data_IF_923196571646
#
_entry.id   IF_923196571646
#
_cell.length_a   1.000
_cell.length_b   1.000
_cell.length_c   1.000
_cell.angle_alpha   90.00
_cell.angle_beta   90.00
_cell.angle_gamma   90.00
#
_symmetry.space_group_name_H-M   'P 1'
#
loop_
_entity.id
_entity.type
_entity.pdbx_description
1 polymer ?
#
# COMPACT_ATOMS: atom_id res chain seq x y z
N UNK A 1 20.60 17.74 29.64
CA UNK A 1 21.03 19.13 29.44
C UNK A 1 20.64 20.01 30.53
N UNK A 2 19.66 20.34 30.99
CA UNK A 2 19.24 21.39 31.84
C UNK A 2 19.56 20.93 33.44
N UNK A 3 19.21 19.34 33.69
CA UNK A 3 19.42 18.99 35.28
C UNK A 3 21.14 19.22 35.28
N UNK A 4 22.42 18.99 34.08
CA UNK A 4 23.39 19.15 33.80
C UNK A 4 24.12 20.24 33.95
N UNK A 5 23.63 21.44 33.31
CA UNK A 5 23.81 22.95 33.65
C UNK A 5 23.48 23.32 35.09
N UNK A 6 22.55 23.11 35.59
CA UNK A 6 21.76 23.16 37.15
C UNK A 6 22.70 22.74 37.68
N UNK A 7 23.96 21.51 38.04
CA UNK A 7 24.64 20.63 38.72
C UNK A 7 25.85 21.58 38.78
N UNK A 8 26.33 21.87 37.23
CA UNK A 8 27.87 22.34 37.26
C UNK A 8 27.47 24.25 37.63
N UNK A 9 26.51 24.45 37.64
CA UNK A 9 25.91 25.79 38.50
C UNK A 9 26.17 25.56 40.07
N UNK A 10 25.23 24.65 40.49
CA UNK A 10 25.69 24.75 41.71
C UNK A 10 27.21 24.11 42.54
N UNK A 11 27.70 23.39 41.53
CA UNK A 11 29.33 23.07 42.17
C UNK A 11 30.24 24.65 42.13
N UNK A 12 30.04 25.15 40.78
CA UNK A 12 30.43 26.19 40.95
C UNK A 12 30.47 27.26 41.68
N UNK A 13 29.25 27.41 42.18
CA UNK A 13 28.56 28.64 43.48
C UNK A 13 28.96 28.05 44.62
N UNK A 14 29.21 26.34 45.19
CA UNK A 14 29.94 25.92 46.30
C UNK A 14 31.20 26.32 46.23
N UNK A 15 32.12 26.12 45.16
CA UNK A 15 33.28 25.98 44.94
C UNK A 15 34.29 27.79 45.20
N UNK A 16 33.43 28.74 44.85
CA UNK A 16 33.05 30.21 44.60
C UNK A 16 32.62 30.74 46.32
N UNK A 17 31.93 29.86 46.76
CA UNK A 17 31.77 30.10 48.66
C UNK A 17 32.99 29.84 49.55
N UNK A 18 33.28 28.45 49.01
CA UNK A 18 34.69 27.79 49.74
C UNK A 18 35.77 28.68 49.88
N UNK A 19 35.81 29.51 49.00
CA UNK A 19 37.23 30.02 48.61
C UNK A 19 36.59 31.20 49.26
N UNK A 20 35.75 31.78 49.43
CA UNK A 20 35.63 32.72 50.87
C UNK A 20 35.61 32.81 51.95
N UNK A 21 35.45 31.06 52.36
CA UNK A 21 35.83 30.59 53.35
C UNK A 21 37.16 30.19 53.81
N UNK A 22 37.62 29.52 52.60
CA UNK A 22 39.62 29.83 52.90
C UNK A 22 40.19 31.38 52.99
N UNK A 23 39.89 32.26 52.24
CA UNK A 23 40.12 33.65 52.39
C UNK A 23 39.92 34.10 54.00
N UNK A 24 39.10 34.22 54.26
CA UNK A 24 38.75 33.87 55.65
C UNK A 24 39.25 33.71 56.83
N UNK A 25 39.96 32.41 56.60
CA UNK A 25 40.48 31.63 57.39
C UNK A 25 41.87 32.14 57.42
N UNK A 26 42.55 32.13 56.46
CA UNK A 26 43.63 32.60 55.45
C UNK A 26 44.11 33.95 56.43
N UNK A 27 43.55 34.69 56.38
CA UNK A 27 43.21 36.19 57.34
C UNK A 27 43.32 35.96 58.50
N UNK A 28 42.18 34.88 59.18
CA UNK A 28 42.12 35.00 60.62
C UNK A 28 43.76 34.50 61.13
N UNK A 29 44.54 33.63 60.43
CA UNK A 29 45.67 32.79 60.98
C UNK A 29 46.83 34.17 60.76
N UNK A 30 46.63 34.77 59.61
CA UNK A 30 47.59 35.63 59.75
C UNK A 30 47.52 36.95 60.77
N UNK A 31 46.26 37.16 61.37
CA UNK A 31 46.69 38.37 62.17
C UNK A 31 46.74 37.27 63.45
N UNK A 32 46.74 36.34 64.06
CA UNK A 32 47.11 35.19 65.24
C UNK A 32 48.36 35.84 64.78
N UNK A 33 49.16 36.04 63.88
CA UNK A 33 50.97 35.66 64.22
C UNK A 33 51.54 36.96 64.32
N UNK A 34 50.95 38.27 64.27
CA UNK A 34 51.21 38.99 64.11
C UNK A 34 51.51 39.94 65.63
N UNK A 35 52.78 40.50 66.38
CA UNK A 35 52.55 40.52 67.21
C UNK A 35 51.68 41.69 67.88
N UNK A 36 51.08 42.17 68.65
CA UNK A 36 50.08 43.61 68.91
C UNK A 36 49.59 44.21 67.73
N UNK A 37 48.79 44.09 67.72
CA UNK A 37 47.71 45.13 66.86
C UNK A 37 47.92 46.67 67.18
N UNK A 38 48.64 47.72 66.60
CA UNK A 38 48.44 49.17 67.13
C UNK A 38 46.74 49.46 68.17
N UNK A 39 46.98 49.83 69.43
CA UNK A 39 45.77 50.25 70.13
C UNK A 39 45.55 51.93 69.49
N UNK A 40 44.95 52.29 68.61
CA UNK A 40 44.27 53.86 68.07
C UNK A 40 44.56 54.72 67.53
N UNK A 41 43.67 54.41 66.40
CA UNK A 41 43.03 55.71 65.97
C UNK A 41 44.43 56.04 64.35
N UNK A 42 43.63 54.79 63.15
CA UNK A 42 43.66 55.51 62.01
C UNK A 42 44.17 53.83 61.71
N UNK A 43 42.67 53.14 61.04
CA UNK A 43 42.82 51.95 60.65
C UNK A 43 44.04 51.68 59.70
N UNK A 44 45.15 50.88 59.87
CA UNK A 44 45.82 50.59 59.32
C UNK A 44 45.56 50.31 57.97
N UNK A 45 46.10 49.94 57.16
CA UNK A 45 45.37 49.60 55.61
C UNK A 45 46.36 49.10 55.07
N UNK A 46 46.11 47.81 54.97
CA UNK A 46 46.98 46.65 53.99
C UNK A 46 46.98 46.72 53.19
N UNK A 47 47.86 46.22 52.43
CA UNK A 47 47.65 46.17 50.85
C UNK A 47 46.92 44.93 50.69
N UNK A 48 46.22 44.49 49.58
CA UNK A 48 45.66 43.33 49.06
C UNK A 48 46.78 42.06 49.19
N UNK A 49 47.81 42.78 48.40
CA UNK A 49 49.12 41.87 48.35
C UNK A 49 49.69 41.54 49.84
N UNK A 50 50.19 42.33 50.67
CA UNK A 50 50.25 42.24 51.92
C UNK A 50 49.87 41.34 53.21
N UNK A 51 48.37 41.37 52.25
CA UNK A 51 47.41 39.97 52.73
C UNK A 51 47.12 38.98 52.14
N UNK A 52 47.85 38.79 50.92
CA UNK A 52 47.74 37.66 50.17
C UNK A 52 46.10 37.58 49.74
N UNK A 53 45.29 38.80 48.86
CA UNK A 53 43.43 38.41 48.92
C UNK A 53 44.21 37.91 47.60
N UNK A 54 43.18 36.71 46.53
CA UNK A 54 43.10 37.00 45.37
C UNK A 54 42.28 38.33 44.64
N UNK A 55 42.83 39.28 43.80
CA UNK A 55 42.42 40.18 43.18
C UNK A 55 40.55 39.92 43.12
N UNK A 56 39.79 40.97 43.26
CA UNK A 56 38.75 41.10 43.51
C UNK A 56 37.64 40.90 44.71
N UNK A 57 38.39 40.03 45.42
CA UNK A 57 38.20 39.97 46.87
C UNK A 57 38.09 41.16 47.76
N UNK A 58 37.16 41.86 48.49
CA UNK A 58 37.42 42.55 49.60
C UNK A 58 37.52 41.25 51.06
N UNK A 59 38.28 42.32 51.94
CA UNK A 59 38.35 41.54 53.32
C UNK A 59 38.37 42.94 54.18
N UNK A 60 37.67 42.76 55.46
CA UNK A 60 37.47 43.40 56.25
C UNK A 60 37.93 42.28 57.63
N UNK A 61 38.45 43.54 58.26
CA UNK A 61 38.68 42.71 60.01
C UNK A 61 38.46 43.78 61.14
N UNK A 62 37.70 43.77 61.66
CA UNK A 62 36.93 44.53 62.98
C UNK A 62 37.05 44.16 64.11
N UNK A 63 37.07 44.51 65.19
CA UNK A 63 36.90 44.04 66.57
C UNK A 63 35.51 43.84 67.13
N UNK A 64 34.53 42.53 68.35
CA UNK A 64 33.84 42.69 68.34
C UNK A 64 33.17 43.81 68.89
N UNK A 65 33.45 45.01 68.89
CA UNK A 65 33.59 46.26 69.36
C UNK A 65 32.65 46.92 68.19
N UNK A 66 32.79 46.73 66.99
CA UNK A 66 32.81 47.42 65.48
C UNK A 66 33.68 47.89 64.81
N UNK A 67 34.87 48.44 66.02
CA UNK A 67 36.30 49.07 65.10
C UNK A 67 36.83 48.20 64.46
N UNK A 68 37.14 48.80 62.87
CA UNK A 68 38.08 48.30 61.85
C UNK A 68 39.14 48.51 62.29
N UNK A 69 39.76 47.19 62.36
CA UNK A 69 40.96 47.18 62.28
C UNK A 69 41.96 46.97 61.29
N UNK A 70 41.63 46.52 60.53
CA UNK A 70 42.61 46.28 58.99
C UNK A 70 40.92 45.94 57.75
N UNK A 71 41.58 46.65 56.84
CA UNK A 71 41.11 46.37 55.61
C UNK A 71 41.37 46.11 54.19
N UNK A 72 41.15 45.86 52.98
CA UNK A 72 42.28 45.16 51.82
C UNK A 72 41.42 45.95 50.62
N UNK A 73 40.70 47.29 50.65
CA UNK A 73 40.16 47.91 49.84
C UNK A 73 40.13 49.29 50.30
N UNK A 74 40.44 50.18 49.49
CA UNK A 74 41.28 51.69 49.82
C UNK A 74 39.94 52.65 50.02
N UNK A 75 38.39 52.54 50.00
CA UNK A 75 37.27 53.16 49.92
C UNK A 75 36.83 53.16 50.75
N UNK A 76 37.18 54.74 52.00
CA UNK A 76 36.82 54.68 53.38
C UNK A 76 35.49 54.70 53.39
N UNK A 77 34.33 54.72 52.87
CA UNK A 77 33.39 54.76 52.84
C UNK A 77 32.63 53.28 52.84
N UNK A 78 32.97 52.48 52.03
CA UNK A 78 32.94 51.30 51.84
C UNK A 78 33.15 50.04 53.03
N UNK A 79 32.33 50.04 53.74
CA UNK A 79 32.43 49.13 55.41
C UNK A 79 31.32 48.41 55.30
N UNK A 80 32.35 46.60 55.24
CA UNK A 80 31.10 45.18 55.23
C UNK A 80 30.62 45.33 56.54
N UNK A 81 29.03 45.23 56.22
CA UNK A 81 28.18 44.40 57.17
C UNK A 81 29.39 43.10 58.00
N UNK A 82 29.91 43.10 59.26
CA UNK A 82 30.61 42.31 60.30
C UNK A 82 29.32 41.86 61.04
N UNK A 83 27.94 42.23 61.07
CA UNK A 83 27.59 41.53 62.25
C UNK A 83 26.81 40.21 62.07
N UNK A 84 26.50 39.72 60.94
CA UNK A 84 26.20 38.11 60.35
C UNK A 84 27.19 37.46 60.45
N UNK A 85 27.15 36.09 61.07
CA UNK A 85 27.72 35.46 60.80
C UNK A 85 27.37 34.25 60.03
N UNK A 86 28.67 33.70 59.53
CA UNK A 86 28.31 33.26 58.35
C UNK A 86 28.53 33.73 56.67
N UNK A 87 27.48 33.18 55.82
CA UNK A 87 27.67 33.78 54.29
C UNK A 87 26.20 34.55 54.48
N UNK A 88 25.94 35.52 53.70
CA UNK A 88 25.14 36.47 53.26
C UNK A 88 25.40 37.53 52.70
N UNK A 89 24.74 37.84 51.92
CA UNK A 89 24.07 39.08 50.75
C UNK A 89 24.45 40.38 51.25
N UNK A 90 25.47 41.35 50.73
CA UNK A 90 24.97 42.94 51.03
C UNK A 90 25.08 43.87 49.84
N UNK A 91 24.50 44.64 50.33
CA UNK A 91 24.92 45.75 48.88
C UNK A 91 26.06 46.63 49.56
N UNK A 92 26.98 46.97 48.65
CA UNK A 92 27.97 47.95 48.52
C UNK A 92 28.23 48.51 47.25
N UNK A 93 28.11 50.42 47.48
CA UNK A 93 27.74 51.12 46.34
C UNK A 93 27.18 50.48 45.41
N UNK A 94 25.76 50.17 45.76
CA UNK A 94 25.14 49.69 44.90
C UNK A 94 25.06 48.70 43.78
N UNK A 95 26.06 47.59 44.34
CA UNK A 95 26.77 46.39 43.59
C UNK A 95 26.33 45.35 44.94
N UNK A 96 25.57 43.91 44.45
CA UNK A 96 25.39 43.12 45.43
C UNK A 96 26.72 42.49 45.33
N UNK A 97 27.03 42.10 46.70
CA UNK A 97 28.13 41.22 47.23
C UNK A 97 28.01 40.20 47.93
N UNK A 98 28.60 38.44 47.90
CA UNK A 98 28.84 37.89 48.57
C UNK A 98 29.50 37.85 49.52
N UNK A 99 29.20 37.88 51.10
CA UNK A 99 30.09 37.91 52.17
C UNK A 99 30.18 36.68 52.98
N UNK A 100 31.31 36.45 53.66
CA UNK A 100 31.00 35.47 54.62
C UNK A 100 31.73 36.06 55.67
N UNK A 101 31.18 35.80 56.89
CA UNK A 101 31.92 36.57 58.19
C UNK A 101 32.21 35.41 59.12
N UNK A 102 33.60 34.91 59.85
CA UNK A 102 34.00 34.25 60.93
C UNK A 102 34.50 35.27 62.10
N UNK A 103 34.07 34.98 63.00
CA UNK A 103 34.46 35.18 64.23
C UNK A 103 35.79 34.75 64.91
N UNK A 104 36.55 34.77 65.05
CA UNK A 104 37.77 33.96 66.13
C UNK A 104 38.63 34.87 66.79
N UNK A 105 38.40 34.13 68.55
CA UNK A 105 38.65 35.48 69.71
C UNK A 105 37.57 36.54 69.70
N UNK A 106 38.30 38.06 69.59
CA UNK A 106 37.85 38.91 69.68
C UNK A 106 38.16 39.99 68.09
N UNK A 107 38.27 38.77 67.42
CA UNK A 107 38.25 39.66 65.86
C UNK A 107 37.19 39.06 65.62
N UNK A 108 36.39 40.10 64.25
CA UNK A 108 35.01 39.80 63.09
C UNK A 108 36.33 39.84 62.01
N UNK A 109 36.35 38.69 60.95
CA UNK A 109 36.91 38.70 59.67
C UNK A 109 35.84 38.69 58.55
N UNK A 110 35.55 39.54 57.63
CA UNK A 110 34.81 39.41 56.24
C UNK A 110 35.66 39.69 55.60
N UNK A 111 35.18 38.47 54.64
CA UNK A 111 35.33 38.15 53.17
C UNK A 111 34.23 38.51 52.52
N UNK A 112 34.54 39.61 51.13
CA UNK A 112 33.12 39.57 50.40
C UNK A 112 33.60 39.44 48.52
N UNK A 113 32.92 38.91 47.61
CA UNK A 113 33.04 38.92 46.37
C UNK A 113 31.95 39.33 45.89
N UNK A 114 32.34 39.94 44.49
CA UNK A 114 31.54 40.69 43.24
C UNK A 114 30.97 39.69 43.15
N UNK A 115 29.04 39.73 42.86
CA UNK A 115 28.13 39.16 42.41
C UNK A 115 27.57 39.57 40.95
N UNK A 116 28.07 40.54 40.79
CA UNK A 116 28.29 40.88 39.35
C UNK A 116 29.74 39.42 38.23
N UNK A 117 30.49 39.67 38.89
CA UNK A 117 31.65 38.67 38.42
C UNK A 117 31.14 37.33 38.46
N UNK A 118 30.57 36.87 39.33
CA UNK A 118 29.33 35.29 39.50
C UNK A 118 28.73 35.43 37.90
N UNK A 119 28.04 36.47 38.32
CA UNK A 119 26.69 36.18 36.95
C UNK A 119 27.32 36.40 35.45
N UNK A 120 28.30 36.92 35.31
CA UNK A 120 29.27 36.91 34.38
C UNK A 120 29.76 35.67 33.30
N UNK A 121 30.29 34.60 34.38
CA UNK A 121 30.84 33.43 34.41
C UNK A 121 29.81 32.85 34.17
N UNK A 122 28.80 32.82 35.20
CA UNK A 122 27.99 31.79 34.56
C UNK A 122 27.16 31.74 33.10
N UNK A 123 26.58 33.33 32.56
CA UNK A 123 26.54 33.56 31.20
C UNK A 123 26.96 33.05 30.52
N UNK A 124 28.50 33.53 30.60
CA UNK A 124 29.38 32.41 29.51
C UNK A 124 29.16 31.12 29.48
N UNK A 125 29.11 30.46 30.86
CA UNK A 125 29.30 29.10 30.53
C UNK A 125 28.02 28.38 30.11
N UNK A 126 27.31 29.44 30.38
CA UNK A 126 25.71 28.97 29.65
C UNK A 126 25.69 29.54 28.50
N UNK A 127 26.36 30.13 27.94
CA UNK A 127 26.18 30.22 25.82
C UNK A 127 27.45 29.34 25.95
N UNK A 128 28.85 28.86 26.21
CA UNK A 128 29.51 28.20 25.40
C UNK A 128 29.13 26.22 25.37
N UNK A 129 28.01 26.44 26.42
CA UNK A 129 26.95 24.73 26.10
C UNK A 129 25.70 24.37 25.33
N UNK A 130 25.22 26.22 25.38
CA UNK A 130 24.00 26.04 24.75
C UNK A 130 24.32 26.35 23.27
N UNK A 131 25.14 27.25 22.71
CA UNK A 131 25.54 27.40 21.29
C UNK A 131 25.99 25.78 20.18
N UNK A 132 26.83 25.38 20.89
CA UNK A 132 27.16 24.11 20.11
C UNK A 132 26.01 23.13 20.35
N UNK A 133 25.01 22.87 21.49
CA UNK A 133 24.12 21.96 20.91
C UNK A 133 22.86 22.33 20.44
N UNK A 134 22.61 23.81 19.97
CA UNK A 134 21.72 24.33 19.56
C UNK A 134 22.31 24.36 17.87
N UNK A 135 22.97 24.29 17.88
CA UNK A 135 23.99 24.01 16.08
C UNK A 135 24.32 22.54 15.87
N UNK A 136 23.98 22.21 16.66
CA UNK A 136 24.07 20.56 16.35
C UNK A 136 22.80 19.72 16.25
N UNK A 137 22.02 20.41 16.97
CA UNK A 137 20.35 20.05 16.63
C UNK A 137 19.49 20.78 15.44
N UNK A 138 20.14 21.87 14.89
CA UNK A 138 19.77 22.48 13.96
C UNK A 138 20.30 21.88 12.57
N UNK A 139 21.61 21.75 12.88
CA UNK A 139 22.45 20.67 11.98
C UNK A 139 21.31 19.22 11.71
N UNK A 140 21.06 18.63 12.55
CA UNK A 140 20.31 17.39 12.77
C UNK A 140 19.02 17.66 11.70
N UNK A 141 18.40 18.65 12.37
CA UNK A 141 17.03 18.72 11.88
C UNK A 141 17.21 18.93 10.26
N UNK A 142 18.33 20.25 9.96
CA UNK A 142 17.94 19.84 8.77
C UNK A 142 18.64 19.09 7.58
N UNK A 143 19.64 18.05 8.36
CA UNK A 143 19.88 17.06 7.75
C UNK A 143 19.00 15.94 7.60
N UNK A 144 17.94 15.63 8.58
CA UNK A 144 16.58 15.11 8.81
C UNK A 144 15.52 15.85 7.58
N UNK A 145 15.34 16.52 7.90
CA UNK A 145 14.51 17.53 6.60
C UNK A 145 15.14 17.56 4.98
N UNK A 146 16.37 17.36 4.82
CA UNK A 146 17.23 17.06 3.44
C UNK A 146 16.97 15.67 3.19
N UNK A 147 16.75 14.62 4.20
CA UNK A 147 17.10 13.44 3.70
C UNK A 147 15.87 13.03 3.35
N UNK A 148 14.74 13.25 4.22
CA UNK A 148 13.39 12.52 4.10
C UNK A 148 12.97 13.06 2.74
N UNK A 149 13.15 14.59 2.34
CA UNK A 149 12.77 15.02 0.99
C UNK A 149 13.18 14.39 0.02
N UNK A 150 14.71 13.96 0.40
CA UNK A 150 15.02 13.06 -0.87
C UNK A 150 14.61 11.40 -0.80
N UNK A 151 14.44 11.10 0.19
CA UNK A 151 14.07 9.80 0.45
C UNK A 151 12.46 9.95 -0.25
N UNK A 152 11.69 10.75 0.14
CA UNK A 152 10.38 10.82 -0.66
C UNK A 152 10.47 11.27 -2.20
N UNK A 153 11.34 11.86 -3.03
CA UNK A 153 11.29 12.07 -4.20
C UNK A 153 10.99 11.31 -5.43
N UNK A 154 11.30 10.34 -4.99
CA UNK A 154 10.67 8.61 -6.03
C UNK A 154 9.16 8.49 -5.46
N UNK A 155 8.94 8.80 -4.47
CA UNK A 155 7.43 8.56 -4.46
C UNK A 155 6.80 9.85 -5.20
N UNK A 156 6.83 11.05 -4.89
CA UNK A 156 6.30 11.81 -5.65
C UNK A 156 6.21 11.86 -7.12
N UNK A 157 7.58 11.32 -7.97
CA UNK A 157 7.55 10.97 -9.13
C UNK A 157 6.42 10.32 -10.00
N UNK A 158 6.56 8.87 -8.94
CA UNK A 158 5.37 7.80 -9.32
C UNK A 158 4.23 8.48 -9.14
N UNK A 159 3.49 9.49 -8.02
CA UNK A 159 2.49 9.91 -8.23
C UNK A 159 2.15 10.82 -9.02
N UNK A 160 3.25 11.83 -9.75
CA UNK A 160 3.07 12.99 -10.30
C UNK A 160 2.96 12.09 -11.87
N UNK A 161 3.40 10.88 -12.45
CA UNK A 161 3.92 9.91 -13.36
C UNK A 161 2.58 9.58 -13.31
N UNK A 162 1.58 8.95 -12.66
CA UNK A 162 0.22 8.15 -12.22
C UNK A 162 -0.61 9.41 -12.47
N UNK A 163 -0.78 10.63 -12.04
CA UNK A 163 -1.62 11.67 -12.22
C UNK A 163 -1.65 12.38 -13.83
N UNK A 164 -0.33 12.38 -14.57
CA UNK A 164 -0.15 12.74 -15.53
C UNK A 164 -0.55 12.05 -16.72
N UNK A 165 -1.13 10.57 -16.32
CA UNK A 165 -1.74 9.50 -17.30
C UNK A 165 -3.25 10.06 -17.35
N UNK A 166 -3.32 9.84 -18.94
CA UNK A 166 -4.85 9.54 -19.01
C UNK A 166 -5.66 8.21 -18.83
N UNK A 167 -6.74 8.34 -19.12
CA UNK A 167 -7.54 7.36 -18.12
C UNK A 167 -7.39 5.90 -19.23
N UNK A 168 -6.99 6.44 -20.10
CA UNK A 168 -6.96 5.05 -21.48
C UNK A 168 -5.46 4.81 -21.80
N UNK A 169 -4.10 5.17 -21.26
CA UNK A 169 -3.42 4.73 -21.45
C UNK A 169 -3.28 3.69 -20.14
N UNK A 170 -2.58 2.19 -20.84
CA UNK A 170 -2.54 1.41 -20.35
C UNK A 170 -1.17 0.69 -20.22
N UNK A 171 -0.20 1.59 -20.73
CA UNK A 171 1.24 1.03 -21.31
C UNK A 171 2.09 1.01 -19.91
N UNK A 172 2.83 0.31 -19.49
CA UNK A 172 3.97 0.11 -18.90
C UNK A 172 4.54 1.65 -17.78
N UNK A 173 4.63 1.65 -17.00
CA UNK A 173 5.49 3.21 -15.77
C UNK A 173 6.73 2.57 -16.21
N UNK A 174 7.68 3.29 -16.97
CA UNK A 174 8.87 4.03 -16.66
C UNK A 174 9.24 4.70 -15.78
N UNK A 175 9.91 4.24 -14.68
CA UNK A 175 10.50 5.71 -13.97
C UNK A 175 11.86 5.41 -13.02
N UNK A 176 12.74 6.03 -13.54
CA UNK A 176 14.55 6.04 -13.74
C UNK A 176 14.64 7.30 -13.45
N UNK A 177 15.63 7.33 -12.64
CA UNK A 177 15.85 6.08 -11.27
C UNK A 177 15.37 6.11 -10.13
N UNK A 178 15.06 4.33 -9.95
CA UNK A 178 13.59 4.38 -9.09
C UNK A 178 15.10 3.23 -7.64
N UNK A 179 14.48 3.83 -6.53
CA UNK A 179 15.34 2.63 -5.27
C UNK A 179 14.67 1.73 -5.17
N UNK A 180 15.32 0.40 -5.81
CA UNK A 180 15.55 -1.22 -5.02
C UNK A 180 14.45 -1.49 -4.37
N UNK A 181 14.02 -0.83 -3.68
CA UNK A 181 12.49 -0.81 -2.30
C UNK A 181 11.31 -0.69 -2.74
N UNK A 182 11.07 0.43 -4.24
CA UNK A 182 10.04 0.52 -5.04
C UNK A 182 10.32 0.19 -6.52
N UNK A 183 10.92 -1.07 -6.61
CA UNK A 183 10.65 -1.91 -7.85
C UNK A 183 9.51 -2.63 -7.73
N UNK A 184 9.44 -3.86 -6.58
CA UNK A 184 7.71 -4.36 -6.21
C UNK A 184 6.94 -3.87 -6.32
N UNK A 185 6.90 -2.72 -6.18
CA UNK A 185 5.67 -1.99 -6.31
C UNK A 185 5.41 -1.22 -7.66
N UNK A 186 6.19 -1.01 -8.18
CA UNK A 186 6.03 -0.59 -9.61
C UNK A 186 5.89 -1.54 -10.37
N UNK A 187 6.36 -2.68 -10.70
CA UNK A 187 6.55 -4.31 -11.45
C UNK A 187 5.07 -4.83 -10.76
N UNK A 188 4.20 -5.05 -9.76
CA UNK A 188 3.11 -5.31 -9.44
C UNK A 188 1.84 -4.11 -10.26
N UNK A 189 2.24 -2.70 -9.72
CA UNK A 189 1.32 -1.92 -10.74
C UNK A 189 0.97 -2.25 -11.99
N UNK A 190 2.61 -2.65 -12.95
CA UNK A 190 2.58 -2.69 -14.29
C UNK A 190 1.66 -4.17 -14.24
N UNK A 191 1.80 -4.92 -13.82
CA UNK A 191 1.14 -6.39 -14.07
C UNK A 191 -0.50 -6.08 -13.88
N UNK A 192 -0.87 -4.86 -12.71
CA UNK A 192 -2.33 -4.49 -13.02
C UNK A 192 -2.70 -4.10 -14.03
N UNK A 193 -1.94 -3.18 -14.38
CA UNK A 193 -2.20 -2.48 -15.75
C UNK A 193 -1.99 -3.04 -17.29
N UNK A 194 -1.30 -3.86 -17.14
CA UNK A 194 -1.42 -5.26 -18.25
C UNK A 194 -2.74 -6.46 -18.06
N UNK A 195 -3.18 -6.93 -16.48
CA UNK A 195 -4.43 -7.24 -16.66
C UNK A 195 -5.75 -6.32 -16.99
N UNK A 196 -5.73 -5.31 -16.74
CA UNK A 196 -6.56 -4.22 -16.88
C UNK A 196 -6.97 -3.87 -18.13
N UNK A 197 -6.01 -3.72 -18.87
CA UNK A 197 -5.34 -3.61 -20.47
C UNK A 197 -5.43 -5.02 -21.36
N UNK A 198 -5.72 -5.94 -21.14
CA UNK A 198 -5.72 -7.27 -21.41
C UNK A 198 -7.77 -7.35 -21.58
N UNK A 199 -8.44 -7.19 -20.09
CA UNK A 199 -9.74 -7.18 -20.21
C UNK A 199 -10.51 -5.99 -21.01
N UNK A 200 -9.83 -4.87 -21.22
CA UNK A 200 -10.48 -3.73 -22.32
C UNK A 200 -10.53 -4.11 -23.17
N UNK A 201 -9.00 -5.16 -23.53
CA UNK A 201 -9.58 -5.20 -25.18
C UNK A 201 -10.38 -6.50 -25.55
N UNK A 202 -10.21 -7.45 -24.28
CA UNK A 202 -11.31 -8.49 -24.50
C UNK A 202 -12.69 -7.96 -24.55
N UNK A 203 -13.06 -6.80 -23.94
CA UNK A 203 -14.36 -6.13 -24.21
C UNK A 203 -14.49 -5.56 -25.51
N UNK A 204 -13.86 -5.07 -25.49
CA UNK A 204 -13.99 -4.30 -27.15
C UNK A 204 -14.14 -4.96 -27.97
N UNK A 205 -13.46 -6.23 -28.32
CA UNK A 205 -13.28 -7.06 -29.46
C UNK A 205 -14.77 -7.82 -29.03
N UNK A 206 -15.00 -8.38 -27.84
CA UNK A 206 -16.48 -8.90 -27.92
C UNK A 206 -17.61 -7.96 -28.69
N UNK A 207 -17.44 -6.41 -27.99
CA UNK A 207 -18.18 -5.68 -28.32
C UNK A 207 -18.26 -5.07 -29.85
N UNK A 208 -16.94 -5.63 -30.99
CA UNK A 208 -16.94 -4.87 -31.99
C UNK A 208 -17.74 -6.34 -32.57
N UNK A 209 -17.12 -7.86 -32.40
CA UNK A 209 -17.50 -8.89 -33.26
C UNK A 209 -19.01 -8.96 -32.98
N UNK A 210 -19.79 -8.98 -31.95
CA UNK A 210 -21.04 -8.86 -31.36
C UNK A 210 -21.97 -7.62 -32.45
N UNK A 211 -21.25 -6.30 -32.76
CA UNK A 211 -22.16 -5.80 -33.58
C UNK A 211 -21.97 -6.13 -34.89
N UNK A 212 -20.81 -6.66 -35.39
CA UNK A 212 -20.81 -7.29 -36.40
C UNK A 212 -21.47 -8.45 -36.82
N UNK A 213 -21.55 -9.23 -35.95
CA UNK A 213 -22.19 -10.39 -36.38
C UNK A 213 -24.02 -10.62 -36.08
N UNK A 214 -24.29 -9.39 -35.46
CA UNK A 214 -25.69 -8.51 -35.26
C UNK A 214 -26.34 -7.76 -36.64
N UNK A 215 -25.14 -7.11 -37.50
CA UNK A 215 -25.85 -6.42 -38.70
C UNK A 215 -26.18 -7.16 -39.46
N UNK A 216 -25.41 -8.19 -39.41
CA UNK A 216 -25.58 -9.26 -41.13
C UNK A 216 -27.06 -9.58 -40.95
N UNK A 217 -27.93 -10.37 -39.78
CA UNK A 217 -29.26 -10.89 -39.78
C UNK A 217 -30.07 -9.74 -39.78
N UNK A 218 -29.84 -8.45 -39.31
CA UNK A 218 -30.56 -7.27 -39.25
C UNK A 218 -31.04 -7.02 -40.77
N UNK A 219 -29.96 -7.10 -41.61
CA UNK A 219 -29.73 -6.25 -42.84
C UNK A 219 -30.28 -7.67 -43.48
N UNK A 220 -30.44 -9.07 -43.30
CA UNK A 220 -31.56 -9.79 -43.70
C UNK A 220 -32.69 -9.99 -43.88
N UNK A 221 -33.25 -9.76 -42.62
CA UNK A 221 -34.46 -9.48 -41.83
C UNK A 221 -35.22 -8.11 -42.70
N UNK A 222 -34.26 -6.81 -42.57
CA UNK A 222 -35.12 -5.97 -43.17
C UNK A 222 -34.94 -5.62 -45.07
N UNK A 223 -34.14 -6.94 -45.72
CA UNK A 223 -34.39 -7.12 -46.83
C UNK A 223 -35.78 -7.92 -47.09
N UNK A 224 -35.70 -9.12 -46.70
CA UNK A 224 -37.03 -9.73 -46.79
C UNK A 224 -38.34 -9.06 -46.64
N UNK A 225 -38.43 -8.38 -45.25
CA UNK A 225 -39.67 -7.52 -45.10
C UNK A 225 -39.79 -6.08 -46.28
N UNK A 226 -38.29 -5.86 -46.92
CA UNK A 226 -38.71 -4.86 -48.06
C UNK A 226 -39.26 -5.58 -49.30
N UNK A 227 -38.92 -6.78 -49.28
CA UNK A 227 -39.34 -7.56 -51.05
C UNK A 227 -40.76 -8.31 -50.41
N UNK A 228 -41.54 -8.72 -49.23
CA UNK A 228 -42.66 -8.78 -49.01
C UNK A 228 -43.33 -7.67 -48.86
N UNK A 229 -43.06 -6.58 -48.74
CA UNK A 229 -43.93 -4.94 -49.05
C UNK A 229 -43.98 -4.59 -50.77
N UNK A 230 -42.97 -5.19 -51.47
CA UNK A 230 -43.11 -5.18 -52.66
C UNK A 230 -43.88 -6.46 -53.47
N UNK A 231 -44.08 -7.52 -52.88
CA UNK A 231 -44.56 -8.74 -53.83
C UNK A 231 -45.90 -9.09 -52.60
N UNK A 232 -46.73 -9.76 -53.73
CA UNK A 232 -47.86 -10.79 -53.02
C UNK A 232 -47.95 -12.24 -53.23
N UNK A 233 -48.89 -12.95 -52.44
CA UNK A 233 -49.34 -14.32 -52.79
C UNK A 233 -48.03 -15.20 -52.09
N UNK A 234 -47.44 -16.09 -52.79
CA UNK A 234 -46.48 -17.45 -52.31
C UNK A 234 -45.49 -16.46 -52.06
N UNK A 235 -44.91 -15.47 -53.25
CA UNK A 235 -43.65 -14.43 -52.55
C UNK A 235 -43.52 -13.80 -51.54
N UNK A 236 -44.38 -13.49 -50.93
CA UNK A 236 -44.68 -12.41 -49.77
C UNK A 236 -44.71 -13.04 -48.58
N UNK A 237 -45.88 -14.62 -48.30
CA UNK A 237 -45.37 -15.63 -47.82
C UNK A 237 -43.41 -16.11 -47.48
N UNK A 238 -43.02 -16.18 -48.68
CA UNK A 238 -41.82 -17.16 -48.14
C UNK A 238 -40.94 -15.77 -47.35
N UNK A 239 -40.95 -14.66 -48.01
CA UNK A 239 -40.13 -13.95 -47.76
C UNK A 239 -40.55 -12.96 -46.10
N UNK A 240 -41.69 -13.35 -46.11
CA UNK A 240 -41.74 -13.23 -44.50
C UNK A 240 -41.58 -14.69 -43.36
N UNK A 241 -41.66 -16.09 -43.91
CA UNK A 241 -41.15 -16.61 -43.54
C UNK A 241 -39.59 -16.68 -43.21
N UNK A 242 -38.40 -15.91 -43.96
CA UNK A 242 -37.29 -15.63 -44.48
C UNK A 242 -36.58 -14.74 -43.30
N UNK A 243 -37.80 -13.56 -42.85
CA UNK A 243 -37.39 -12.46 -42.30
C UNK A 243 -37.61 -13.10 -40.69
N UNK A 244 -39.23 -13.80 -40.60
CA UNK A 244 -38.72 -14.82 -38.70
C UNK A 244 -37.45 -15.16 -39.31
N UNK A 245 -37.32 -16.32 -39.91
CA UNK A 245 -35.95 -17.43 -39.74
C UNK A 245 -34.89 -16.36 -39.14
N UNK A 246 -34.67 -15.41 -39.63
CA UNK A 246 -33.79 -14.20 -39.39
C UNK A 246 -33.82 -13.67 -38.23
N UNK A 247 -35.07 -13.49 -37.56
CA UNK A 247 -35.36 -12.64 -36.65
C UNK A 247 -34.70 -13.77 -35.39
N UNK A 248 -35.32 -15.19 -35.73
CA UNK A 248 -34.63 -16.20 -34.36
C UNK A 248 -33.19 -16.93 -34.69
N UNK A 249 -32.92 -16.00 -35.38
CA UNK A 249 -31.12 -16.54 -36.15
C UNK A 249 -30.51 -15.57 -34.90
N UNK A 250 -30.50 -14.30 -35.44
CA UNK A 250 -30.76 -13.08 -33.92
C UNK A 250 -30.97 -12.61 -32.85
N UNK A 251 -32.07 -13.85 -32.76
CA UNK A 251 -32.33 -13.97 -31.25
C UNK A 251 -30.87 -15.30 -30.53
N UNK A 252 -31.00 -15.94 -30.63
CA UNK A 252 -30.05 -17.35 -30.47
C UNK A 252 -28.69 -16.64 -30.39
N UNK A 253 -28.49 -15.55 -31.32
CA UNK A 253 -27.27 -14.97 -31.57
C UNK A 253 -26.60 -14.27 -30.14
N UNK A 254 -27.88 -13.44 -29.75
CA UNK A 254 -27.82 -12.70 -28.65
C UNK A 254 -27.73 -13.71 -27.54
N UNK A 255 -28.72 -14.59 -27.33
CA UNK A 255 -28.21 -15.50 -26.40
C UNK A 255 -27.49 -16.12 -25.82
N UNK A 256 -27.01 -16.83 -26.59
CA UNK A 256 -25.44 -16.68 -26.77
C UNK A 256 -24.27 -15.92 -26.48
N UNK A 257 -24.38 -14.63 -27.33
CA UNK A 257 -23.35 -13.34 -26.72
C UNK A 257 -23.50 -13.31 -25.40
N UNK A 258 -25.13 -13.23 -24.44
CA UNK A 258 -25.47 -12.89 -23.32
C UNK A 258 -24.71 -14.15 -22.62
N UNK A 259 -24.81 -15.43 -22.86
CA UNK A 259 -24.20 -16.34 -21.97
C UNK A 259 -22.69 -16.41 -22.07
N UNK A 260 -21.65 -15.77 -23.28
CA UNK A 260 -20.51 -16.04 -22.83
C UNK A 260 -20.24 -14.57 -22.23
N UNK A 261 -20.69 -13.60 -22.08
CA UNK A 261 -20.54 -12.35 -21.30
C UNK A 261 -20.66 -12.81 -20.20
N UNK A 262 -21.66 -13.26 -19.12
CA UNK A 262 -21.93 -13.28 -18.45
C UNK A 262 -20.89 -14.64 -17.76
N UNK A 263 -20.48 -15.93 -18.42
CA UNK A 263 -18.97 -16.67 -18.30
C UNK A 263 -18.22 -15.96 -18.01
N UNK A 264 -17.78 -15.28 -18.84
CA UNK A 264 -16.55 -14.41 -18.88
C UNK A 264 -16.19 -13.70 -18.15
N UNK A 265 -17.56 -12.96 -17.25
CA UNK A 265 -17.82 -12.05 -16.31
C UNK A 265 -17.40 -12.53 -14.74
N UNK A 266 -17.57 -11.78 -13.90
CA UNK A 266 -17.47 -12.12 -12.22
C UNK A 266 -18.74 -12.31 -12.00
N UNK A 267 -19.70 -12.83 -12.67
CA UNK A 267 -20.96 -13.16 -11.97
C UNK A 267 -21.33 -14.32 -11.68
N UNK A 268 -21.61 -14.99 -10.13
CA UNK A 268 -21.65 -15.95 -9.95
C UNK A 268 -22.87 -16.83 -10.53
N UNK A 269 -23.06 -18.00 -11.11
CA UNK A 269 -24.12 -18.50 -11.21
C UNK A 269 -24.76 -19.77 -10.64
N UNK A 270 -23.63 -19.63 -8.77
CA UNK A 270 -24.28 -20.25 -8.19
C UNK A 270 -26.48 -20.39 -7.75
N UNK A 271 -27.06 -21.08 -8.55
CA UNK A 271 -28.17 -21.22 -8.57
C UNK A 271 -28.40 -21.82 -7.33
N UNK A 272 -27.68 -22.65 -6.63
CA UNK A 272 -27.77 -23.74 -5.79
C UNK A 272 -28.43 -25.29 -6.41
N UNK A 273 -28.35 -25.35 -7.87
CA UNK A 273 -29.21 -26.17 -8.34
C UNK A 273 -28.12 -27.24 -8.57
N UNK A 274 -27.73 -28.29 -8.37
CA UNK A 274 -27.10 -29.59 -8.60
C UNK A 274 -27.92 -30.53 -9.22
N UNK A 275 -27.37 -31.12 -10.85
CA UNK A 275 -27.38 -31.93 -11.70
C UNK A 275 -26.55 -32.86 -11.02
N UNK A 276 -26.88 -34.15 -11.67
CA UNK A 276 -26.27 -35.61 -12.05
C UNK A 276 -25.43 -35.23 -13.64
N UNK A 277 -24.87 -36.25 -13.35
CA UNK A 277 -24.19 -36.60 -15.65
C UNK A 277 -25.41 -36.85 -15.86
N UNK A 278 -26.18 -37.79 -15.35
CA UNK A 278 -27.56 -38.07 -16.19
C UNK A 278 -28.43 -37.13 -16.70
N UNK A 279 -28.62 -36.16 -15.28
CA UNK A 279 -29.54 -35.26 -15.62
C UNK A 279 -28.78 -34.49 -16.41
N UNK A 280 -28.17 -34.39 -16.39
CA UNK A 280 -27.12 -32.65 -17.47
C UNK A 280 -27.05 -33.25 -19.06
N UNK A 281 -26.90 -34.86 -19.48
CA UNK A 281 -27.44 -35.02 -20.44
C UNK A 281 -28.94 -35.24 -21.02
N UNK A 282 -29.49 -35.43 -20.37
CA UNK A 282 -31.11 -35.71 -20.44
C UNK A 282 -31.96 -33.94 -20.78
N UNK A 283 -31.36 -33.32 -19.85
CA UNK A 283 -31.42 -31.63 -19.99
C UNK A 283 -31.26 -31.38 -21.80
N UNK A 284 -29.59 -31.75 -21.54
CA UNK A 284 -29.22 -31.04 -22.89
C UNK A 284 -29.74 -31.57 -24.37
N UNK A 285 -30.18 -33.08 -24.27
CA UNK A 285 -30.12 -33.50 -25.12
C UNK A 285 -31.86 -33.06 -25.59
N UNK A 286 -33.02 -32.63 -24.23
CA UNK A 286 -34.31 -32.01 -24.58
C UNK A 286 -34.04 -30.60 -24.91
N UNK A 287 -33.35 -29.65 -24.72
CA UNK A 287 -32.67 -28.42 -25.23
C UNK A 287 -31.94 -28.24 -26.29
N UNK A 288 -31.47 -29.28 -27.15
CA UNK A 288 -30.65 -29.49 -27.95
C UNK A 288 -32.21 -28.95 -29.26
N UNK A 289 -31.60 -28.67 -30.14
CA UNK A 289 -32.60 -27.86 -31.86
C UNK A 289 -33.42 -28.85 -31.85
N UNK A 290 -34.52 -28.02 -31.67
CA UNK A 290 -35.66 -28.77 -31.46
C UNK A 290 -36.52 -29.82 -32.47
N UNK A 291 -36.18 -30.19 -33.95
CA UNK A 291 -36.19 -30.70 -34.97
C UNK A 291 -35.09 -32.05 -34.85
N UNK A 292 -34.25 -32.40 -34.43
CA UNK A 292 -33.34 -33.08 -34.66
C UNK A 292 -33.27 -34.20 -33.36
N UNK A 293 -33.47 -33.92 -32.42
CA UNK A 293 -33.39 -34.85 -31.07
C UNK A 293 -33.20 -36.11 -30.98
N UNK A 294 -34.56 -36.89 -32.25
CA UNK A 294 -34.20 -38.09 -32.35
C UNK A 294 -33.09 -38.95 -33.22
N UNK A 295 -32.07 -38.28 -33.50
CA UNK A 295 -30.80 -38.49 -34.19
C UNK A 295 -29.41 -38.75 -33.25
N UNK A 296 -30.11 -37.82 -32.17
CA UNK A 296 -29.27 -38.39 -30.86
C UNK A 296 -29.54 -39.17 -30.03
N UNK A 297 -28.38 -40.60 -29.94
CA UNK A 297 -28.24 -41.85 -29.78
C UNK A 297 -27.65 -41.49 -27.98
N UNK A 298 -28.12 -41.47 -27.11
CA UNK A 298 -27.73 -41.83 -25.70
C UNK A 298 -26.90 -43.29 -25.39
N UNK A 299 -25.75 -43.27 -25.08
CA UNK A 299 -25.11 -44.62 -24.34
C UNK A 299 -24.85 -44.19 -23.30
N UNK A 300 -25.40 -44.85 -22.16
CA UNK A 300 -24.62 -44.84 -20.64
C UNK A 300 -24.11 -46.71 -20.63
N UNK A 301 -23.41 -46.63 -19.50
CA UNK A 301 -22.83 -47.99 -19.10
C UNK A 301 -24.10 -48.35 -17.87
N UNK A 302 -24.37 -49.79 -17.83
CA UNK A 302 -25.23 -50.27 -16.98
C UNK A 302 -25.47 -49.83 -15.19
N UNK A 303 -23.88 -49.49 -15.28
CA UNK A 303 -22.91 -48.97 -13.32
C UNK A 303 -23.24 -47.65 -14.16
N UNK A 304 -23.75 -46.66 -13.38
CA UNK A 304 -23.37 -45.35 -13.62
C UNK A 304 -23.22 -44.66 -12.41
N UNK A 305 -22.38 -44.06 -11.94
CA UNK A 305 -22.53 -43.25 -10.79
C UNK A 305 -23.32 -41.57 -10.86
N UNK A 306 -24.04 -41.67 -10.25
CA UNK A 306 -25.51 -40.60 -9.68
C UNK A 306 -24.92 -39.34 -8.52
N UNK A 307 -23.46 -39.29 -9.26
CA UNK A 307 -23.15 -38.06 -7.92
C UNK A 307 -23.29 -36.99 -8.90
N UNK A 308 -23.69 -36.19 -8.36
CA UNK A 308 -23.37 -34.29 -8.78
C UNK A 308 -22.10 -33.82 -9.56
N UNK A 309 -22.75 -33.09 -10.47
CA UNK A 309 -21.50 -32.69 -10.99
C UNK A 309 -20.86 -31.55 -10.50
N UNK A 310 -19.80 -30.87 -10.40
CA UNK A 310 -18.73 -30.03 -9.43
C UNK A 310 -18.94 -28.60 -10.17
N UNK A 311 -20.47 -28.57 -10.84
CA UNK A 311 -20.21 -27.39 -11.53
C UNK A 311 -21.90 -26.77 -11.38
N UNK A 312 -22.23 -25.08 -11.84
CA UNK A 312 -23.72 -25.12 -11.87
C UNK A 312 -24.27 -25.38 -12.68
N UNK A 313 -25.62 -26.27 -12.75
CA UNK A 313 -26.19 -26.72 -13.53
C UNK A 313 -26.70 -26.26 -15.12
N UNK A 314 -26.60 -24.80 -15.08
CA UNK A 314 -27.22 -24.20 -16.36
C UNK A 314 -25.84 -23.98 -17.09
N UNK A 315 -24.87 -23.79 -16.55
CA UNK A 315 -23.34 -24.08 -17.26
C UNK A 315 -22.93 -25.26 -17.92
N UNK A 316 -23.37 -26.66 -17.05
CA UNK A 316 -23.02 -27.69 -17.84
C UNK A 316 -23.85 -28.25 -18.23
N UNK A 317 -25.10 -27.65 -18.84
CA UNK A 317 -26.05 -27.90 -19.59
C UNK A 317 -26.09 -27.36 -20.95
N UNK A 318 -25.53 -26.47 -20.78
CA UNK A 318 -25.71 -25.46 -21.69
C UNK A 318 -23.76 -25.80 -22.95
N UNK A 319 -22.98 -26.32 -21.69
CA UNK A 319 -21.87 -26.69 -22.56
C UNK A 319 -21.96 -27.51 -23.33
N UNK A 320 -22.83 -28.85 -22.83
CA UNK A 320 -23.27 -30.21 -23.64
C UNK A 320 -24.38 -29.62 -24.63
N UNK A 321 -25.10 -29.08 -24.38
CA UNK A 321 -26.34 -28.85 -25.66
C UNK A 321 -24.99 -27.79 -27.12
N UNK A 322 -24.40 -27.04 -26.67
CA UNK A 322 -23.62 -26.36 -27.42
C UNK A 322 -22.81 -27.41 -29.15
N UNK A 323 -22.48 -28.27 -27.61
CA UNK A 323 -21.77 -29.53 -28.10
C UNK A 323 -22.66 -30.42 -29.36
N UNK A 324 -23.69 -30.84 -28.48
CA UNK A 324 -24.72 -31.50 -29.55
C UNK A 324 -25.19 -30.65 -30.92
N UNK A 325 -25.82 -29.59 -30.65
CA UNK A 325 -25.83 -28.53 -31.77
C UNK A 325 -24.93 -27.99 -32.73
N UNK A 326 -23.77 -28.57 -32.29
CA UNK A 326 -22.82 -28.63 -33.28
C UNK A 326 -22.72 -29.66 -34.28
N UNK A 327 -22.00 -30.86 -33.26
CA UNK A 327 -22.61 -32.20 -33.88
C UNK A 327 -23.96 -32.07 -34.84
N UNK A 328 -24.96 -32.08 -34.48
CA UNK A 328 -26.01 -31.96 -35.26
C UNK A 328 -26.40 -31.46 -36.67
N UNK A 329 -25.11 -30.02 -36.24
CA UNK A 329 -25.65 -29.26 -37.44
C UNK A 329 -24.57 -29.99 -38.24
N UNK A 330 -23.34 -30.47 -38.53
CA UNK A 330 -22.24 -31.14 -39.54
C UNK A 330 -22.35 -32.56 -39.56
N UNK A 331 -23.19 -33.13 -39.12
CA UNK A 331 -23.88 -34.04 -39.05
C UNK A 331 -24.87 -34.25 -40.44
N UNK A 332 -24.88 -35.14 -42.16
CA UNK A 332 -25.83 -35.65 -43.06
C UNK A 332 -26.83 -35.52 -42.21
N UNK A 333 -28.27 -35.17 -43.13
CA UNK A 333 -29.39 -35.34 -42.50
C UNK A 333 -29.94 -37.18 -41.80
N UNK A 334 -29.53 -37.48 -42.57
CA UNK A 334 -29.91 -39.41 -42.19
C UNK A 334 -29.03 -39.38 -41.06
N UNK A 335 -27.84 -38.80 -40.27
CA UNK A 335 -27.13 -39.50 -39.75
C UNK A 335 -27.50 -39.29 -38.35
N UNK A 336 -26.49 -40.24 -37.18
CA UNK A 336 -27.20 -40.18 -36.00
C UNK A 336 -26.03 -39.42 -35.23
N UNK A 337 -26.48 -38.39 -34.16
CA UNK A 337 -24.96 -38.00 -33.10
C UNK A 337 -25.43 -39.20 -31.92
N UNK A 338 -24.06 -39.62 -31.60
CA UNK A 338 -23.80 -40.33 -30.52
C UNK A 338 -23.27 -39.50 -29.01
N UNK A 339 -24.09 -39.20 -27.98
CA UNK A 339 -23.38 -39.04 -26.78
C UNK A 339 -23.07 -40.37 -26.19
N UNK A 340 -21.80 -40.53 -25.54
CA UNK A 340 -21.71 -41.52 -24.56
C UNK A 340 -21.52 -40.57 -23.54
N UNK A 341 -21.71 -41.36 -22.18
CA UNK A 341 -21.63 -41.00 -20.80
C UNK A 341 -20.65 -41.74 -20.30
N UNK A 342 -19.44 -41.76 -19.67
CA UNK A 342 -18.79 -42.13 -18.62
C UNK A 342 -18.37 -41.87 -17.50
N UNK A 343 -17.97 -42.72 -16.37
CA UNK A 343 -17.40 -42.06 -15.26
C UNK A 343 -16.50 -42.47 -15.06
N UNK A 344 -15.14 -41.78 -14.65
CA UNK A 344 -13.82 -42.56 -14.52
C UNK A 344 -13.41 -41.47 -13.06
N UNK A 345 -13.32 -42.65 -11.91
CA UNK A 345 -13.11 -41.95 -10.81
C UNK A 345 -13.87 -40.59 -10.24
N UNK A 346 -13.63 -39.81 -10.15
CA UNK A 346 -14.62 -38.40 -9.41
C UNK A 346 -14.64 -37.86 -10.70
N UNK A 347 -14.76 -38.42 -12.04
CA UNK A 347 -14.78 -36.79 -13.11
C UNK A 347 -16.02 -38.01 -14.20
N UNK A 348 -17.03 -37.12 -14.69
CA UNK A 348 -17.93 -37.35 -15.57
C UNK A 348 -17.28 -37.15 -17.05
N UNK A 349 -17.19 -38.10 -18.01
CA UNK A 349 -16.75 -37.90 -19.13
C UNK A 349 -18.25 -38.15 -19.77
N UNK A 350 -18.13 -36.87 -20.92
CA UNK A 350 -19.51 -37.17 -21.68
C UNK A 350 -18.26 -36.97 -23.30
N UNK A 351 -18.89 -37.86 -23.97
CA UNK A 351 -18.22 -37.76 -25.71
C UNK A 351 -19.45 -37.99 -26.82
N UNK A 352 -18.92 -36.59 -27.46
CA UNK A 352 -20.36 -36.47 -28.41
C UNK A 352 -19.24 -36.81 -29.91
N UNK A 353 -19.74 -37.48 -30.29
CA UNK A 353 -19.06 -38.12 -31.72
C UNK A 353 -20.56 -37.74 -32.67
N UNK A 354 -20.17 -36.78 -33.92
CA UNK A 354 -20.29 -36.58 -34.80
C UNK A 354 -19.96 -37.38 -36.37
N UNK A 355 -20.88 -37.31 -37.56
CA UNK A 355 -20.37 -38.63 -38.51
C UNK A 355 -20.40 -37.56 -39.88
N UNK A 356 -19.49 -36.18 -39.50
CA UNK A 356 -19.64 -35.37 -40.15
C UNK A 356 -18.05 -35.52 -41.54
N UNK A 357 -17.39 -33.95 -42.17
CA UNK A 357 -16.50 -34.56 -42.63
C UNK A 357 -15.27 -34.58 -42.10
N UNK A 358 -15.51 -34.53 -41.00
CA UNK A 358 -13.97 -33.84 -40.19
C UNK A 358 -13.56 -32.70 -40.37
N UNK A 359 -12.64 -32.75 -39.60
CA UNK A 359 -11.58 -30.89 -39.63
C UNK A 359 -10.55 -31.29 -39.62
N UNK A 360 -10.04 -30.32 -40.59
CA UNK A 360 -8.01 -30.29 -40.97
C UNK A 360 -7.67 -30.18 -39.53
N UNK A 361 -6.19 -30.70 -39.31
CA UNK A 361 -5.32 -30.43 -38.14
C UNK A 361 -5.04 -29.04 -37.95
N UNK A 362 -4.96 -28.61 -39.07
CA UNK A 362 -4.28 -27.20 -38.84
C UNK A 362 -5.95 -26.66 -38.37
N UNK A 363 -7.00 -26.65 -38.39
CA UNK A 363 -8.21 -26.17 -38.12
C UNK A 363 -8.29 -26.26 -36.61
N UNK A 364 -7.72 -27.71 -36.06
CA UNK A 364 -8.30 -27.80 -34.69
C UNK A 364 -7.76 -26.43 -34.04
N UNK A 365 -7.05 -26.09 -33.99
CA UNK A 365 -6.07 -25.04 -33.06
C UNK A 365 -7.15 -23.62 -32.67
N UNK A 366 -8.30 -23.29 -34.16
CA UNK A 366 -9.10 -22.50 -34.20
C UNK A 366 -10.62 -22.76 -33.86
N UNK A 367 -10.63 -23.94 -33.61
CA UNK A 367 -12.26 -24.57 -33.30
C UNK A 367 -12.70 -23.51 -32.27
N UNK A 368 -11.93 -23.25 -31.04
CA UNK A 368 -12.79 -22.27 -29.63
C UNK A 368 -12.98 -21.36 -30.09
N UNK A 369 -11.91 -20.66 -31.30
CA UNK A 369 -11.86 -19.28 -31.26
C UNK A 369 -13.27 -18.71 -31.81
N UNK A 370 -13.61 -17.34 -30.94
CA UNK A 370 -14.85 -16.77 -31.44
C UNK A 370 -15.26 -15.82 -32.76
N UNK A 371 -16.18 -16.77 -33.37
CA UNK A 371 -16.70 -16.41 -34.85
C UNK A 371 -16.00 -17.15 -35.85
N UNK A 372 -14.91 -17.79 -35.51
CA UNK A 372 -14.20 -18.74 -36.32
C UNK A 372 -15.51 -19.75 -36.62
N UNK A 373 -15.54 -19.94 -38.36
CA UNK A 373 -15.86 -20.63 -39.35
C UNK A 373 -15.18 -21.73 -40.35
N UNK A 374 -15.44 -22.48 -40.34
CA UNK A 374 -15.05 -23.67 -41.81
C UNK A 374 -15.95 -23.18 -43.16
N UNK A 375 -16.16 -22.36 -44.15
CA UNK A 375 -16.29 -22.26 -44.87
C UNK A 375 -17.54 -21.74 -45.25
N UNK A 376 -18.55 -22.88 -45.30
CA UNK A 376 -20.26 -22.40 -45.52
C UNK A 376 -20.88 -22.88 -44.46
N UNK A 377 -20.35 -23.10 -43.19
CA UNK A 377 -21.01 -23.57 -42.07
C UNK A 377 -21.90 -22.35 -42.03
N UNK A 378 -23.49 -23.17 -41.24
CA UNK A 378 -24.51 -21.76 -41.15
C UNK A 378 -24.76 -21.52 -39.66
N UNK A 379 -23.08 -21.35 -38.98
CA UNK A 379 -23.62 -20.84 -37.51
C UNK A 379 -23.01 -19.73 -36.82
N UNK A 380 -23.03 -19.18 -35.96
CA UNK A 380 -22.31 -17.76 -35.80
C UNK A 380 -20.85 -18.20 -35.01
N UNK A 381 -20.48 -19.17 -35.13
CA UNK A 381 -19.11 -19.64 -35.00
C UNK A 381 -18.64 -19.24 -32.88
N UNK A 382 -19.96 -19.15 -32.21
CA UNK A 382 -19.80 -18.88 -30.84
C UNK A 382 -19.91 -20.09 -29.71
N UNK A 383 -20.28 -21.18 -30.45
CA UNK A 383 -20.67 -22.63 -29.35
C UNK A 383 -19.73 -22.84 -28.87
N UNK A 384 -18.73 -23.23 -29.45
CA UNK A 384 -17.32 -23.95 -29.18
C UNK A 384 -16.23 -23.08 -28.65
N UNK A 385 -16.78 -21.57 -28.75
CA UNK A 385 -15.83 -20.52 -27.61
C UNK A 385 -16.79 -20.60 -26.33
N UNK A 386 -18.30 -20.84 -26.76
CA UNK A 386 -18.59 -20.91 -24.87
C UNK A 386 -18.70 -22.17 -24.39
N UNK A 387 -18.31 -23.49 -24.86
CA UNK A 387 -17.77 -24.62 -24.41
C UNK A 387 -16.28 -24.52 -23.81
N UNK A 388 -15.76 -23.29 -24.65
CA UNK A 388 -14.16 -22.98 -23.89
C UNK A 388 -14.37 -22.09 -22.92
N UNK A 389 -14.85 -21.40 -22.75
CA UNK A 389 -15.26 -20.04 -21.64
C UNK A 389 -15.68 -20.98 -20.52
N UNK A 390 -16.78 -21.84 -20.19
CA UNK A 390 -16.98 -22.56 -19.44
C UNK A 390 -16.01 -23.46 -19.18
N UNK A 391 -15.30 -24.31 -19.52
CA UNK A 391 -14.51 -25.46 -19.08
C UNK A 391 -12.83 -24.78 -18.57
N UNK A 392 -12.61 -23.73 -18.98
CA UNK A 392 -11.45 -22.43 -18.00
C UNK A 392 -11.96 -22.23 -16.88
N UNK A 393 -13.46 -22.16 -17.23
CA UNK A 393 -14.26 -21.12 -15.50
C UNK A 393 -14.17 -22.18 -14.62
N UNK A 394 -14.67 -23.35 -15.14
CA UNK A 394 -15.16 -24.78 -14.00
C UNK A 394 -14.01 -25.90 -13.93
N UNK A 395 -12.64 -25.57 -14.43
CA UNK A 395 -11.74 -26.10 -14.53
C UNK A 395 -11.75 -27.85 -15.12
N UNK A 396 -13.00 -28.00 -16.18
CA UNK A 396 -13.30 -29.03 -16.60
C UNK A 396 -12.02 -29.29 -18.10
N UNK A 397 -12.52 -30.33 -18.89
CA UNK A 397 -10.80 -30.37 -19.52
C UNK A 397 -12.04 -30.63 -21.10
N UNK A 398 -11.46 -29.93 -22.10
CA UNK A 398 -11.91 -30.59 -23.64
C UNK A 398 -11.17 -30.73 -24.70
N UNK A 399 -11.46 -31.48 -24.91
CA UNK A 399 -10.52 -32.72 -26.10
C UNK A 399 -11.49 -33.33 -27.32
N UNK A 400 -10.79 -32.56 -29.02
CA UNK A 400 -10.87 -32.91 -30.21
C UNK A 400 -10.28 -33.77 -30.65
N UNK A 401 -11.01 -35.18 -31.08
CA UNK A 401 -10.17 -35.77 -31.96
C UNK A 401 -11.20 -36.04 -33.38
N UNK A 402 -10.27 -35.45 -34.51
CA UNK A 402 -11.04 -35.31 -36.16
C UNK A 402 -10.07 -36.34 -36.70
N UNK A 403 -11.57 -37.13 -37.43
CA UNK A 403 -11.15 -38.15 -38.17
C UNK A 403 -11.82 -38.07 -39.74
N UNK A 404 -11.87 -38.72 -40.71
CA UNK A 404 -12.01 -38.52 -41.63
C UNK A 404 -13.82 -38.64 -41.96
N UNK A 405 -14.24 -39.40 -40.90
CA UNK A 405 -15.51 -39.65 -40.61
C UNK A 405 -16.17 -38.82 -39.62
N UNK A 406 -15.59 -37.96 -39.39
CA UNK A 406 -16.89 -37.17 -37.67
C UNK A 406 -15.60 -36.75 -37.45
N UNK A 407 -16.05 -35.81 -36.39
CA UNK A 407 -15.27 -34.92 -35.06
C UNK A 407 -15.61 -35.68 -33.94
N UNK A 408 -14.96 -35.84 -33.04
CA UNK A 408 -15.23 -36.58 -31.80
C UNK A 408 -14.91 -35.75 -30.13
N UNK A 409 -15.42 -34.82 -29.76
CA UNK A 409 -15.12 -34.05 -28.86
C UNK A 409 -15.85 -35.25 -27.31
N UNK A 410 -14.50 -34.95 -26.53
CA UNK A 410 -14.63 -34.80 -25.23
C UNK A 410 -14.80 -34.44 -24.40
N UNK A 411 -15.58 -34.20 -23.32
CA UNK A 411 -15.81 -33.30 -22.31
C UNK A 411 -15.63 -33.96 -21.34
N UNK A 412 -14.92 -33.65 -20.26
CA UNK A 412 -14.67 -34.10 -18.58
C UNK A 412 -15.23 -33.29 -17.59
N UNK A 413 -15.93 -33.04 -16.71
CA UNK A 413 -16.22 -32.54 -16.10
C UNK A 413 -15.67 -33.30 -14.27
N UNK A 414 -16.03 -32.27 -13.25
CA UNK A 414 -15.59 -33.01 -12.02
C UNK A 414 -17.03 -33.33 -11.02
N UNK A 415 -16.94 -34.33 -10.77
CA UNK A 415 -17.65 -35.04 -10.02
C UNK A 415 -17.40 -34.68 -8.32
N UNK A 416 -18.43 -34.37 -7.89
CA UNK A 416 -18.80 -33.65 -6.09
C UNK A 416 -18.20 -35.54 -5.68
N UNK A 417 -17.41 -35.78 -4.56
CA UNK A 417 -17.32 -36.60 -3.87
C UNK A 417 -18.23 -37.25 -3.09
N UNK A 418 -18.56 -38.01 -3.38
CA UNK A 418 -19.77 -38.80 -2.51
C UNK A 418 -19.88 -38.77 -0.85
#
# INVERSE_FOLDING_TARGET
>A
AAWMLSDLRNQMMFSLDQRLVASARMVAGLMEQLPALPSKGEGTHFSAEQLNIPGGMACQVSSLRGEILARSHTDPQQTLEAEKMGFHDQMIDGAPWRSFTLARGDLRITTADRQIEREALNMSILLAASVPVGVALLGCLCLLWLGIGQGLAPLNRMRDALMRRSADSLEPLQIQPLPSELQPLLDTQNQLFQRIGKTIERERRLTCDAAHELRSPLTAIKTHLQVARMTDGAARDQSLARAEEGADRMHRTLEQLLLLARVEGSLSFDDGVQCSAEQVAKLAIQDAASGDRRRIKLHMPAKFSDAPVQMPAVLSIAALRNLLDNALRHTPGDGSVELSLETTGSRARFLVRDHGPGIADDDLQHLTQRFWRNGQSTGCGLGLAIVQAIVQRCGCTLHFDSRPDGLRVELTMPLQPL
#
